data_IF_333177757564
#
_entry.id   IF_333177757564
#
_cell.length_a   1.000
_cell.length_b   1.000
_cell.length_c   1.000
_cell.angle_alpha   90.00
_cell.angle_beta   90.00
_cell.angle_gamma   90.00
#
_symmetry.space_group_name_H-M   'P 1'
#
loop_
_entity.id
_entity.type
_entity.pdbx_description
1 polymer ?
#
# COMPACT_ATOMS: atom_id res chain seq x y z
N UNK A 1 0.00 24.33 -22.53
CA UNK A 1 0.75 22.65 -21.80
C UNK A 1 -1.00 21.96 -21.84
N UNK A 2 -1.59 20.95 -22.95
CA UNK A 2 -2.94 21.28 -23.01
C UNK A 2 -3.42 20.56 -21.44
N UNK A 3 -4.76 20.44 -21.84
CA UNK A 3 -5.21 20.36 -20.30
C UNK A 3 -5.36 18.69 -20.14
N UNK A 4 -5.14 17.98 -21.47
CA UNK A 4 -4.60 16.61 -21.59
C UNK A 4 -3.58 16.30 -20.58
N UNK A 5 -2.81 16.61 -20.70
CA UNK A 5 -1.21 16.45 -20.27
C UNK A 5 -1.54 16.90 -18.74
N UNK A 6 -2.25 17.50 -18.44
CA UNK A 6 -2.17 18.27 -17.12
C UNK A 6 -3.07 17.27 -16.02
N UNK A 7 -4.19 16.40 -16.99
CA UNK A 7 -5.28 15.64 -16.25
C UNK A 7 -4.30 14.34 -16.15
N UNK A 8 -3.15 14.01 -17.06
CA UNK A 8 -2.13 12.75 -16.66
C UNK A 8 -1.50 13.13 -15.74
N UNK A 9 -1.09 14.42 -15.59
CA UNK A 9 0.11 14.62 -14.53
C UNK A 9 -0.17 14.65 -13.23
N UNK A 10 -1.89 14.96 -13.27
CA UNK A 10 -2.67 14.93 -12.10
C UNK A 10 -2.57 13.39 -11.49
N UNK A 11 -3.23 12.45 -12.39
CA UNK A 11 -3.11 11.12 -12.38
C UNK A 11 -2.46 10.06 -11.71
N UNK A 12 -1.55 10.47 -12.13
CA UNK A 12 0.69 10.65 -12.03
C UNK A 12 0.96 10.84 -10.62
N UNK A 13 0.40 12.02 -10.01
CA UNK A 13 0.39 12.61 -8.65
C UNK A 13 -0.21 11.67 -7.45
N UNK A 14 -1.21 11.41 -7.68
CA UNK A 14 -2.75 10.40 -7.03
C UNK A 14 -1.71 9.58 -7.03
N UNK A 15 -1.77 8.59 -7.43
CA UNK A 15 -1.43 7.23 -7.76
C UNK A 15 0.01 7.46 -6.73
N UNK A 16 0.77 8.31 -7.38
CA UNK A 16 2.07 8.42 -6.37
C UNK A 16 1.72 8.47 -4.77
N UNK A 17 0.76 9.25 -4.67
CA UNK A 17 0.41 9.23 -3.19
C UNK A 17 -0.06 8.00 -2.75
N UNK A 18 -0.92 7.06 -3.67
CA UNK A 18 -1.60 6.05 -3.22
C UNK A 18 -0.19 5.04 -3.06
N UNK A 19 0.82 4.60 -3.44
CA UNK A 19 1.88 4.12 -3.28
C UNK A 19 2.32 4.22 -2.47
N UNK A 20 3.03 5.42 -1.96
CA UNK A 20 3.78 5.84 -0.80
C UNK A 20 2.75 5.81 0.71
N UNK A 21 1.63 6.06 0.72
CA UNK A 21 0.49 5.42 1.68
C UNK A 21 0.48 3.91 1.91
N UNK A 22 0.33 2.92 0.93
CA UNK A 22 0.68 1.91 1.01
C UNK A 22 1.42 1.63 1.65
N UNK A 23 2.73 2.06 1.26
CA UNK A 23 4.21 1.58 1.87
C UNK A 23 4.59 2.01 2.78
N UNK A 24 4.05 3.35 3.55
CA UNK A 24 3.67 3.57 4.93
C UNK A 24 3.28 2.53 6.24
N UNK A 25 1.98 2.16 4.88
CA UNK A 25 0.97 1.42 6.04
C UNK A 25 1.70 0.00 5.87
N UNK A 26 2.06 -0.64 4.82
CA UNK A 26 3.27 -1.85 4.87
C UNK A 26 4.39 -1.76 6.43
N UNK A 27 4.86 -0.28 6.69
CA UNK A 27 5.60 -0.28 7.94
C UNK A 27 4.86 -0.24 9.26
N UNK A 28 3.97 0.03 9.57
CA UNK A 28 2.85 -0.13 10.37
C UNK A 28 2.39 -1.61 10.84
N UNK A 29 2.42 -2.36 9.70
CA UNK A 29 1.78 -3.32 9.30
C UNK A 29 2.69 -4.34 10.46
N UNK A 30 4.04 -4.02 9.71
CA UNK A 30 5.14 -4.99 9.96
C UNK A 30 5.83 -4.80 11.62
N UNK A 31 5.28 -3.31 12.16
CA UNK A 31 5.44 -3.08 13.74
C UNK A 31 4.40 -3.57 14.35
N UNK A 32 2.91 -3.85 13.64
CA UNK A 32 1.72 -4.13 14.81
C UNK A 32 1.89 -5.94 14.37
N UNK A 33 2.53 -7.02 13.72
CA UNK A 33 2.42 -8.42 13.43
C UNK A 33 4.20 -8.78 13.95
N UNK A 34 4.90 -7.77 14.73
CA UNK A 34 6.33 -7.94 14.61
C UNK A 34 7.14 -8.52 13.89
N UNK A 35 6.86 -8.46 12.13
CA UNK A 35 7.79 -8.79 11.61
C UNK A 35 9.02 -8.32 11.64
N UNK A 36 10.31 -9.24 11.30
CA UNK A 36 11.55 -9.42 11.75
C UNK A 36 12.55 -8.61 10.37
N UNK A 37 11.78 -9.06 9.30
CA UNK A 37 12.61 -8.71 7.78
C UNK A 37 11.57 -8.20 6.73
N UNK A 38 9.98 -8.03 7.25
CA UNK A 38 9.57 -7.30 5.77
C UNK A 38 9.20 -6.15 6.36
N UNK A 39 9.31 -5.29 5.15
CA UNK A 39 8.95 -3.55 5.31
C UNK A 39 8.26 -3.07 3.95
N UNK A 40 7.99 -1.80 4.34
CA UNK A 40 6.94 -1.07 3.26
C UNK A 40 6.14 -1.87 2.36
N UNK A 41 6.29 -2.49 0.87
CA UNK A 41 5.19 -2.97 0.48
C UNK A 41 5.54 -4.62 0.64
N UNK A 42 6.69 -4.83 0.80
CA UNK A 42 6.63 -6.47 1.00
C UNK A 42 5.82 -6.83 2.16
N UNK A 43 5.62 -6.03 3.77
CA UNK A 43 4.98 -6.20 4.94
C UNK A 43 3.53 -6.40 4.46
N UNK A 44 3.60 -5.46 3.43
CA UNK A 44 1.67 -5.80 3.01
C UNK A 44 1.88 -7.05 1.87
N UNK A 45 2.83 -7.45 1.28
CA UNK A 45 2.03 -8.54 0.60
C UNK A 45 2.65 -9.70 1.79
N UNK A 46 3.23 -9.60 2.41
CA UNK A 46 3.75 -11.46 3.57
C UNK A 46 1.89 -11.10 4.08
N UNK A 47 1.78 -10.03 4.60
CA UNK A 47 0.50 -10.03 5.47
C UNK A 47 -1.26 -10.41 5.14
N UNK A 48 -0.61 -10.10 3.65
CA UNK A 48 -2.02 -11.29 2.63
C UNK A 48 -1.69 -12.47 2.36
N UNK A 49 -0.18 -12.37 2.00
CA UNK A 49 0.06 -14.61 2.47
C UNK A 49 -0.32 -14.86 3.76
N UNK A 50 -0.34 -14.14 4.38
CA UNK A 50 -0.66 -15.04 6.11
C UNK A 50 -2.01 -15.03 6.08
N UNK A 51 -2.80 -13.91 6.03
CA UNK A 51 -4.26 -13.31 6.43
C UNK A 51 -5.46 -14.57 5.41
N UNK A 52 -4.72 -14.65 4.50
CA UNK A 52 -5.36 -15.43 3.40
C UNK A 52 -4.95 -16.89 2.85
N UNK A 53 -4.07 -16.88 3.36
CA UNK A 53 -3.26 -18.08 2.45
C UNK A 53 -2.60 -18.42 1.22
N UNK A 54 -3.03 -17.05 0.48
CA UNK A 54 -2.24 -17.22 -1.01
C UNK A 54 -1.06 -17.03 -1.18
N UNK A 55 -0.88 -17.68 -2.38
CA UNK A 55 0.42 -17.97 -2.85
C UNK A 55 1.48 -16.70 -2.95
N UNK A 56 2.90 -16.64 -2.33
CA UNK A 56 3.29 -15.21 -2.74
C UNK A 56 3.27 -14.39 -4.13
N UNK A 57 3.27 -15.22 -4.93
CA UNK A 57 2.88 -15.08 -6.26
C UNK A 57 1.85 -14.11 -6.85
N UNK A 58 0.69 -14.95 -6.02
CA UNK A 58 -0.57 -13.88 -6.18
C UNK A 58 -0.63 -12.61 -5.18
N UNK A 59 -0.49 -12.62 -4.41
CA UNK A 59 -0.21 -11.83 -3.58
C UNK A 59 0.76 -10.52 -4.30
N UNK A 60 1.78 -10.77 -4.86
CA UNK A 60 3.07 -9.74 -5.66
C UNK A 60 2.64 -9.14 -6.80
N UNK A 61 1.72 -9.95 -7.39
CA UNK A 61 0.68 -9.88 -9.08
C UNK A 61 -0.33 -8.53 -8.67
N UNK A 62 -0.23 -8.38 -7.80
CA UNK A 62 -1.74 -7.55 -6.94
C UNK A 62 -1.33 -5.82 -7.84
N UNK A 63 -2.67 -5.17 -8.07
CA UNK A 63 -2.14 -3.81 -8.29
C UNK A 63 -2.40 -2.88 -6.87
N UNK A 64 -1.58 -1.77 -6.99
CA UNK A 64 -1.90 -0.80 -6.17
C UNK A 64 -3.51 -1.04 -5.74
N UNK A 65 -4.60 -0.87 -6.68
CA UNK A 65 -5.60 -0.51 -6.59
C UNK A 65 -6.22 -1.95 -6.00
N UNK A 66 -5.91 -3.30 -6.11
CA UNK A 66 -6.49 -4.11 -5.29
C UNK A 66 -6.08 -4.27 -3.86
N UNK A 67 -4.80 -4.04 -3.95
CA UNK A 67 -3.88 -3.42 -2.59
C UNK A 67 -5.11 -2.62 -1.62
N UNK A 68 -5.07 -1.26 -2.09
CA UNK A 68 -5.70 -0.93 -1.61
C UNK A 68 -7.13 -1.08 -0.74
N UNK A 69 -7.77 -1.78 -1.74
CA UNK A 69 -9.36 -2.24 -1.67
C UNK A 69 -9.04 -3.35 -0.67
N UNK A 70 -7.89 -4.58 -0.72
CA UNK A 70 -8.09 -5.29 -0.02
C UNK A 70 -7.96 -4.68 1.79
N UNK A 71 -6.84 -3.76 1.58
CA UNK A 71 -6.41 -3.27 2.49
C UNK A 71 -7.67 -1.67 3.35
N UNK A 72 -8.68 -1.57 2.48
CA UNK A 72 -9.61 -0.81 3.27
C UNK A 72 -10.17 -1.11 4.72
N UNK A 73 -9.95 -2.13 5.17
CA UNK A 73 -10.95 -2.74 6.52
C UNK A 73 -9.46 -2.58 7.57
N UNK A 74 -8.32 -2.86 7.02
CA UNK A 74 -7.44 -2.85 8.13
C UNK A 74 -6.84 -1.39 8.39
N UNK A 75 -6.77 -0.23 7.24
CA UNK A 75 -6.45 1.10 7.23
C UNK A 75 -7.77 2.26 8.08
N UNK A 76 -8.84 0.84 8.39
CA UNK A 76 -9.80 1.65 9.13
C UNK A 76 -9.48 2.67 10.42
N UNK A 77 -9.17 3.77 10.60
CA UNK A 77 -8.63 4.33 11.33
C UNK A 77 -7.53 4.98 11.66
N UNK A 78 -6.67 4.32 10.65
CA UNK A 78 -5.12 4.39 10.91
C UNK A 78 -4.83 5.97 9.71
N UNK A 79 -4.04 6.39 10.23
CA UNK A 79 -3.40 8.01 9.40
C UNK A 79 -2.41 8.00 9.40
N UNK A 80 -1.50 8.94 7.87
CA UNK A 80 0.03 8.47 8.00
C UNK A 80 0.29 9.40 9.03
N UNK A 81 1.80 8.94 9.65
CA UNK A 81 2.46 9.21 10.99
C UNK A 81 2.99 10.55 10.51
N UNK A 82 3.11 11.51 11.62
CA UNK A 82 3.25 12.72 10.84
C UNK A 82 4.77 13.05 10.43
N UNK A 83 5.48 12.34 10.57
CA UNK A 83 6.96 12.43 9.66
C UNK A 83 6.20 11.93 8.29
N UNK A 84 5.41 11.39 7.98
CA UNK A 84 5.12 10.95 6.35
C UNK A 84 3.90 11.38 5.62
N UNK A 85 3.53 12.69 6.66
CA UNK A 85 2.72 13.80 5.64
C UNK A 85 3.31 14.49 4.50
#
# INVERSE_FOLDING_TARGET
MDEYNKNRKDIHILNGKLFYNIEIFGDYLAQREKYKSHKGLDAVHFYLVCKYGWLPSVARSLSFDDLNFLLAEEMHGWTLPPEAR
#
